data_IF_154157732430
#
_entry.id   IF_154157732430
#
_cell.length_a   1.000
_cell.length_b   1.000
_cell.length_c   1.000
_cell.angle_alpha   90.00
_cell.angle_beta   90.00
_cell.angle_gamma   90.00
#
_symmetry.space_group_name_H-M   'P 1'
#
loop_
_entity.id
_entity.type
_entity.pdbx_description
1 polymer ?
#
# COMPACT_ATOMS: atom_id res chain seq x y z
N UNK A 1 -7.10 -10.53 23.26
CA UNK A 1 -6.00 -9.24 23.58
C UNK A 1 -5.46 -8.30 21.70
N UNK A 2 -5.10 -7.12 21.99
CA UNK A 2 -5.33 -6.68 20.68
C UNK A 2 -3.88 -6.56 20.59
N UNK A 3 -3.27 -6.33 19.44
CA UNK A 3 -2.03 -7.07 18.57
C UNK A 3 -1.39 -5.68 17.97
N UNK A 4 -0.58 -5.17 17.76
CA UNK A 4 0.18 -4.02 16.87
C UNK A 4 1.23 -5.01 16.24
N UNK A 5 1.06 -4.77 14.74
CA UNK A 5 2.19 -5.76 14.19
C UNK A 5 3.15 -4.31 13.36
N UNK A 6 4.32 -4.71 13.44
CA UNK A 6 5.53 -3.66 13.57
C UNK A 6 6.59 -4.27 12.51
N UNK A 7 6.62 -3.84 11.15
CA UNK A 7 7.51 -4.05 10.89
C UNK A 7 8.84 -3.15 10.54
N UNK A 8 10.02 -4.22 10.36
CA UNK A 8 11.43 -3.92 10.46
C UNK A 8 11.95 -4.22 9.41
N UNK A 9 12.38 -3.48 8.11
CA UNK A 9 12.61 -4.13 7.02
C UNK A 9 14.12 -3.89 6.63
N UNK A 10 14.96 -4.90 6.14
CA UNK A 10 16.53 -5.47 6.52
C UNK A 10 17.31 -4.33 5.34
N UNK A 11 17.62 -3.15 5.44
CA UNK A 11 18.68 -2.12 4.67
C UNK A 11 19.44 -2.90 4.73
N UNK A 12 20.12 -3.67 5.73
CA UNK A 12 21.26 -4.01 6.15
C UNK A 12 21.13 -5.85 7.18
N UNK A 13 22.65 -6.21 6.61
CA UNK A 13 22.88 -7.50 7.93
C UNK A 13 22.64 -6.94 9.25
N UNK A 14 21.94 -8.15 10.33
CA UNK A 14 22.01 -8.00 11.34
C UNK A 14 20.77 -7.30 12.45
N UNK A 15 20.02 -7.06 11.47
CA UNK A 15 18.57 -7.53 12.06
C UNK A 15 17.74 -8.28 12.58
N UNK A 16 17.71 -8.30 13.64
CA UNK A 16 17.16 -10.02 14.18
C UNK A 16 15.98 -10.08 14.21
N UNK A 17 15.20 -9.06 13.74
CA UNK A 17 13.50 -9.47 13.25
C UNK A 17 13.13 -8.38 12.30
N UNK A 18 12.29 -8.90 11.45
CA UNK A 18 12.18 -8.28 10.26
C UNK A 18 10.15 -8.20 10.25
N UNK A 19 9.78 -8.85 11.23
CA UNK A 19 8.13 -8.32 11.63
C UNK A 19 7.99 -9.03 12.70
N UNK A 20 7.43 -8.32 13.55
CA UNK A 20 6.96 -8.32 14.81
C UNK A 20 5.66 -7.63 15.64
N UNK A 21 5.82 -8.04 16.76
CA UNK A 21 4.61 -6.92 17.69
C UNK A 21 4.85 -6.46 18.77
N UNK A 22 4.61 -5.07 19.21
CA UNK A 22 4.83 -4.27 19.83
C UNK A 22 4.06 -3.80 20.68
N UNK A 23 4.08 -4.05 22.49
CA UNK A 23 2.92 -3.91 23.32
C UNK A 23 3.18 -2.18 24.25
N UNK A 24 2.42 -2.09 24.70
CA UNK A 24 2.22 -0.72 25.40
C UNK A 24 3.73 -0.28 26.26
N UNK A 25 4.95 -1.04 26.71
CA UNK A 25 6.09 -0.10 26.76
C UNK A 25 6.85 -0.26 25.19
N UNK A 26 6.42 -0.21 24.20
CA UNK A 26 7.26 -0.31 23.45
C UNK A 26 8.46 -1.54 23.13
N UNK A 27 8.04 -2.56 23.94
CA UNK A 27 8.65 -3.53 23.23
C UNK A 27 8.46 -4.74 22.32
N UNK A 28 9.67 -4.72 21.16
CA UNK A 28 9.01 -5.71 20.15
C UNK A 28 8.99 -7.06 20.49
N UNK A 29 8.54 -7.97 20.19
CA UNK A 29 9.18 -9.38 20.16
C UNK A 29 8.41 -9.91 18.46
N UNK A 30 9.26 -11.02 17.97
CA UNK A 30 9.31 -11.50 16.93
C UNK A 30 8.09 -12.22 16.72
N UNK A 31 7.56 -11.80 15.07
CA UNK A 31 6.16 -12.51 15.04
C UNK A 31 6.25 -14.13 13.79
N UNK A 32 6.07 -15.40 13.91
CA UNK A 32 5.24 -15.54 14.53
C UNK A 32 5.80 -16.00 16.04
N UNK A 33 7.35 -16.13 15.74
CA UNK A 33 8.34 -16.57 16.30
C UNK A 33 9.68 -15.81 15.68
N UNK A 34 10.81 -16.29 17.03
CA UNK A 34 12.30 -15.90 16.56
C UNK A 34 12.91 -17.00 15.37
N UNK A 35 12.07 -18.00 15.42
CA UNK A 35 12.72 -18.87 13.88
C UNK A 35 12.56 -18.55 12.81
N UNK A 36 11.60 -18.27 12.68
CA UNK A 36 10.81 -17.31 11.30
C UNK A 36 11.72 -16.14 10.90
N UNK A 37 12.49 -15.44 12.06
CA UNK A 37 12.75 -14.24 11.48
C UNK A 37 14.56 -14.74 11.51
N UNK A 38 15.47 -15.90 12.31
CA UNK A 38 16.51 -16.01 12.95
C UNK A 38 17.58 -16.54 11.74
N UNK A 39 17.28 -16.59 10.11
CA UNK A 39 17.37 -17.32 9.27
C UNK A 39 18.29 -15.84 8.25
N UNK A 40 18.24 -15.02 8.17
CA UNK A 40 18.96 -13.72 7.72
C UNK A 40 18.59 -13.97 5.90
N UNK A 41 17.62 -14.79 5.57
CA UNK A 41 17.39 -15.32 4.28
C UNK A 41 18.24 -16.30 3.37
N UNK A 42 18.92 -17.10 4.81
CA UNK A 42 19.79 -18.07 4.46
C UNK A 42 18.94 -19.48 3.95
N UNK A 43 17.49 -19.77 4.61
CA UNK A 43 16.98 -20.84 4.11
C UNK A 43 15.72 -20.83 3.43
N UNK A 44 14.99 -19.54 2.98
CA UNK A 44 14.24 -19.26 2.17
C UNK A 44 12.68 -19.53 2.41
N UNK A 45 12.67 -20.46 3.74
CA UNK A 45 11.47 -20.49 4.53
C UNK A 45 11.30 -19.97 5.57
N UNK A 46 12.09 -19.41 6.38
CA UNK A 46 11.77 -17.79 6.94
C UNK A 46 11.41 -16.67 6.39
N UNK A 47 11.19 -15.44 6.80
CA UNK A 47 10.97 -14.25 6.66
C UNK A 47 12.85 -13.77 6.35
N UNK A 48 12.67 -13.48 5.16
CA UNK A 48 13.91 -12.55 4.67
C UNK A 48 13.90 -10.87 5.08
N UNK A 49 12.72 -10.20 4.47
CA UNK A 49 12.78 -8.78 4.89
C UNK A 49 11.66 -8.18 4.51
N UNK A 50 10.52 -7.91 5.51
CA UNK A 50 9.61 -7.88 5.53
C UNK A 50 9.03 -6.08 5.28
N UNK A 51 8.67 -5.45 4.71
CA UNK A 51 8.22 -4.14 4.30
C UNK A 51 6.75 -3.52 4.92
N UNK A 52 5.96 -4.07 4.48
CA UNK A 52 4.30 -3.67 4.86
C UNK A 52 3.70 -4.73 5.11
N UNK A 53 2.58 -4.83 5.97
CA UNK A 53 1.53 -6.21 5.64
C UNK A 53 0.24 -5.59 6.18
N UNK A 54 -0.90 -6.71 5.23
CA UNK A 54 -2.50 -6.51 5.26
C UNK A 54 -2.71 -7.64 6.59
N UNK A 55 -4.13 -6.34 6.93
CA UNK A 55 -4.88 -7.44 7.62
C UNK A 55 -6.18 -7.54 6.82
N UNK A 56 -6.57 -8.97 6.65
CA UNK A 56 -8.56 -8.54 6.17
C UNK A 56 -9.37 -8.86 6.88
N UNK A 57 -10.67 -9.05 6.37
CA UNK A 57 -11.77 -9.26 7.20
C UNK A 57 -12.09 -10.16 7.36
N UNK A 58 -10.95 -11.50 6.93
CA UNK A 58 -11.03 -12.76 7.40
C UNK A 58 -10.05 -13.29 8.67
N UNK A 59 -9.75 -11.80 9.41
CA UNK A 59 -8.72 -12.22 10.30
C UNK A 59 -7.28 -12.85 9.90
N UNK A 60 -6.90 -12.64 8.24
CA UNK A 60 -5.74 -13.43 8.26
C UNK A 60 -4.25 -11.69 7.76
N UNK A 61 -3.18 -12.10 8.41
CA UNK A 61 -1.82 -11.65 8.18
C UNK A 61 -1.31 -11.37 7.38
N UNK A 62 -1.64 -10.98 6.17
CA UNK A 62 -0.92 -11.17 4.92
C UNK A 62 0.45 -10.04 4.82
N UNK A 63 1.78 -10.99 4.80
CA UNK A 63 2.95 -10.44 4.54
C UNK A 63 4.04 -10.51 3.58
N UNK A 64 4.23 -9.74 2.93
CA UNK A 64 5.08 -9.71 1.98
C UNK A 64 6.83 -9.27 1.80
N UNK A 65 7.34 -10.36 2.06
CA UNK A 65 8.92 -10.67 2.41
C UNK A 65 8.84 -10.23 1.09
N UNK A 66 10.08 -9.25 0.95
CA UNK A 66 10.92 -8.84 -0.29
C UNK A 66 12.30 -9.86 -0.77
N UNK A 67 12.75 -11.11 0.25
CA UNK A 67 13.65 -11.99 0.03
C UNK A 67 14.92 -11.07 -0.33
N UNK A 68 15.21 -9.76 -0.42
CA UNK A 68 16.65 -8.76 0.35
C UNK A 68 16.87 -8.10 1.64
N UNK A 69 17.90 -8.20 1.69
CA UNK A 69 18.51 -7.46 2.38
C UNK A 69 19.47 -6.72 1.94
N UNK A 70 19.22 -5.12 2.38
CA UNK A 70 19.91 -4.15 1.38
C UNK A 70 19.86 -4.35 -0.40
N UNK A 71 20.71 -4.11 -1.16
CA UNK A 71 20.65 -4.63 -2.60
C UNK A 71 20.50 -5.86 -2.63
N UNK A 72 20.69 -7.04 -2.27
CA UNK A 72 21.12 -8.47 -2.27
C UNK A 72 19.67 -8.87 -2.15
N UNK A 73 19.63 -9.92 -3.25
CA UNK A 73 18.85 -10.96 -3.18
C UNK A 73 18.79 -12.05 -2.89
N UNK A 74 18.66 -12.72 -1.28
CA UNK A 74 19.07 -14.02 -0.66
C UNK A 74 17.76 -14.91 -1.33
N UNK A 75 16.81 -14.55 -1.44
CA UNK A 75 15.63 -15.13 -1.68
C UNK A 75 14.41 -15.02 -2.45
N UNK A 76 13.78 -16.01 -3.58
CA UNK A 76 12.43 -14.59 -4.45
C UNK A 76 11.59 -14.34 -3.04
N UNK A 77 11.24 -13.46 -3.80
CA UNK A 77 9.71 -12.33 -3.01
C UNK A 77 9.04 -13.57 -2.35
N UNK A 78 7.91 -13.97 -1.52
CA UNK A 78 7.43 -14.30 -1.20
C UNK A 78 6.00 -13.46 -0.19
N UNK A 79 4.86 -13.79 -0.35
CA UNK A 79 3.44 -13.47 -0.28
C UNK A 79 3.35 -14.54 0.83
N UNK A 80 2.88 -13.99 2.30
CA UNK A 80 2.87 -15.17 2.83
C UNK A 80 1.09 -15.00 3.84
N UNK A 81 0.22 -15.88 4.05
CA UNK A 81 -1.03 -15.30 4.62
C UNK A 81 -0.78 -16.04 6.42
N UNK A 82 -0.81 -15.61 7.58
CA UNK A 82 -0.93 -16.21 8.93
C UNK A 82 -2.34 -15.99 9.83
N UNK A 83 -2.98 -17.44 10.05
CA UNK A 83 -4.28 -16.73 10.63
C UNK A 83 -4.02 -15.99 12.08
N UNK A 84 -4.83 -15.04 12.53
CA UNK A 84 -4.62 -14.70 13.55
C UNK A 84 -5.14 -14.91 14.91
N UNK A 85 -5.87 -16.51 14.89
CA UNK A 85 -6.41 -17.24 15.74
C UNK A 85 -5.58 -18.34 16.26
N UNK A 86 -4.66 -18.60 15.33
CA UNK A 86 -3.65 -19.98 15.84
C UNK A 86 -2.12 -19.26 15.48
N UNK A 87 -2.31 -18.30 15.30
CA UNK A 87 -0.83 -17.78 14.72
C UNK A 87 0.06 -18.77 13.71
N UNK A 88 -0.63 -19.42 12.94
CA UNK A 88 -0.21 -20.53 11.90
C UNK A 88 -0.09 -19.63 10.40
N UNK A 89 1.08 -20.49 9.55
CA UNK A 89 0.86 -19.94 8.50
C UNK A 89 -0.33 -20.59 7.51
N UNK A 90 -0.82 -20.33 6.70
CA UNK A 90 -2.23 -20.93 6.08
C UNK A 90 -2.03 -20.65 4.51
N UNK A 91 -1.31 -19.69 4.21
CA UNK A 91 -0.90 -19.99 2.67
C UNK A 91 0.69 -19.05 2.52
N UNK A 92 1.34 -19.48 1.36
CA UNK A 92 2.79 -19.09 0.73
C UNK A 92 2.81 -18.89 -0.53
N UNK A 93 2.78 -17.77 -1.26
CA UNK A 93 3.32 -17.92 -2.56
C UNK A 93 4.90 -17.56 -2.85
N UNK A 94 5.36 -18.29 -3.12
CA UNK A 94 6.76 -17.84 -3.42
C UNK A 94 6.93 -17.33 -5.04
N UNK A 95 6.99 -16.22 -5.66
CA UNK A 95 7.03 -15.30 -6.19
C UNK A 95 7.93 -15.89 -7.49
N UNK A 96 7.55 -16.84 -8.81
CA UNK A 96 8.39 -16.87 -9.89
C UNK A 96 9.67 -16.34 -10.70
N UNK A 97 10.75 -16.12 -10.60
CA UNK A 97 11.69 -15.34 -11.18
C UNK A 97 11.59 -14.63 -12.67
N UNK A 98 10.30 -15.46 -13.50
CA UNK A 98 9.78 -14.95 -14.56
C UNK A 98 8.65 -13.49 -14.17
N UNK A 99 8.67 -13.33 -13.01
CA UNK A 99 7.54 -12.40 -12.16
C UNK A 99 8.25 -11.09 -11.82
N UNK A 100 9.52 -10.94 -11.60
CA UNK A 100 10.32 -10.01 -10.89
C UNK A 100 11.76 -9.65 -11.75
N UNK A 101 12.09 -8.32 -11.29
CA UNK A 101 13.91 -8.03 -11.79
C UNK A 101 14.54 -8.21 -10.99
N UNK A 102 15.99 -8.63 -11.21
CA UNK A 102 16.89 -7.77 -10.30
C UNK A 102 16.69 -6.47 -9.52
N UNK A 103 15.93 -5.38 -10.27
CA UNK A 103 15.51 -4.52 -9.08
C UNK A 103 14.36 -4.23 -8.73
N UNK A 104 13.35 -5.80 -8.86
CA UNK A 104 12.19 -4.93 -8.15
C UNK A 104 12.16 -5.24 -6.28
N UNK A 105 11.38 -5.01 -5.95
CA UNK A 105 11.25 -4.61 -4.53
C UNK A 105 9.68 -4.50 -4.12
N UNK A 106 8.93 -5.38 -4.03
CA UNK A 106 7.72 -5.95 -3.47
C UNK A 106 7.31 -5.60 -2.37
N UNK A 107 7.02 -4.03 -1.84
CA UNK A 107 6.67 -4.25 -0.67
C UNK A 107 5.19 -3.57 0.04
N UNK A 108 4.19 -3.38 -0.67
CA UNK A 108 2.87 -2.93 -0.23
C UNK A 108 2.03 -3.88 -0.79
N UNK A 109 1.37 -4.52 0.23
CA UNK A 109 0.23 -5.84 -0.16
C UNK A 109 -0.78 -5.33 0.06
N UNK A 110 -1.97 -4.95 -0.70
CA UNK A 110 -3.53 -4.70 -0.70
C UNK A 110 -4.28 -5.96 -1.08
N UNK A 111 -5.04 -6.46 0.00
CA UNK A 111 -5.61 -7.63 -0.05
C UNK A 111 -7.26 -6.86 -0.55
N UNK A 112 -7.96 -8.09 -1.41
CA UNK A 112 -9.32 -7.98 -2.25
C UNK A 112 -9.48 -8.77 -2.25
N UNK A 113 -10.90 -8.79 -0.85
CA UNK A 113 -11.78 -10.36 -0.33
C UNK A 113 -12.82 -9.74 -0.98
N UNK A 114 -13.74 -10.74 -1.75
CA UNK A 114 -15.18 -10.55 -1.98
C UNK A 114 -16.03 -11.53 -1.90
N UNK A 115 -16.63 -11.48 -0.46
CA UNK A 115 -17.33 -12.44 0.63
C UNK A 115 -18.48 -12.41 -0.18
N UNK A 116 -19.35 -13.45 -0.22
CA UNK A 116 -20.64 -14.25 -0.20
C UNK A 116 -21.52 -13.98 0.64
N UNK A 117 -20.59 -13.68 2.05
CA UNK A 117 -21.77 -14.31 3.13
C UNK A 117 -20.41 -14.05 4.10
N UNK A 118 -20.87 -13.96 5.37
CA UNK A 118 -20.08 -13.81 7.02
C UNK A 118 -18.85 -14.87 6.39
N UNK A 119 -17.83 -14.62 6.56
CA UNK A 119 -16.92 -15.80 7.05
C UNK A 119 -16.14 -16.29 5.06
N UNK A 120 -16.83 -16.06 4.39
CA UNK A 120 -16.70 -16.76 2.90
C UNK A 120 -15.24 -15.77 2.62
N UNK A 121 -14.29 -16.52 2.18
CA UNK A 121 -12.42 -15.80 2.32
C UNK A 121 -11.97 -16.43 1.19
N UNK A 122 -12.98 -17.23 -0.26
CA UNK A 122 -12.12 -18.08 -1.05
C UNK A 122 -12.25 -17.21 -2.57
N UNK A 123 -12.61 -16.50 -2.55
CA UNK A 123 -12.17 -15.13 -3.65
C UNK A 123 -11.72 -13.59 -3.08
N UNK A 124 -10.24 -14.36 -2.63
CA UNK A 124 -8.93 -13.50 -2.34
C UNK A 124 -8.01 -13.00 -3.30
N UNK A 125 -7.83 -12.02 -3.95
CA UNK A 125 -6.95 -11.34 -4.49
C UNK A 125 -5.87 -10.76 -3.97
N UNK A 126 -4.67 -10.38 -3.90
CA UNK A 126 -3.80 -9.72 -3.96
C UNK A 126 -2.83 -9.03 -4.44
N UNK A 127 -2.81 -7.68 -4.03
CA UNK A 127 -1.79 -6.62 -5.04
C UNK A 127 -0.94 -6.08 -4.63
N UNK A 128 0.14 -6.09 -5.10
CA UNK A 128 1.41 -6.12 -4.69
C UNK A 128 2.30 -5.05 -5.29
N UNK A 129 2.57 -3.55 -4.60
CA UNK A 129 3.25 -2.77 -5.40
C UNK A 129 4.65 -2.91 -5.59
N UNK A 130 5.79 -2.69 -6.93
CA UNK A 130 7.05 -3.00 -7.04
C UNK A 130 7.47 -1.62 -6.79
N UNK A 131 8.39 -1.08 -5.52
CA UNK A 131 8.88 0.11 -5.88
C UNK A 131 9.63 0.29 -6.75
N UNK A 132 10.57 -0.53 -6.79
CA UNK A 132 11.41 0.11 -7.44
C UNK A 132 11.53 -0.64 -8.68
N UNK A 133 10.66 -1.65 -9.18
CA UNK A 133 10.82 -2.48 -10.98
C UNK A 133 9.79 -1.87 -11.71
N UNK A 134 8.79 -0.77 -10.99
CA UNK A 134 8.04 -0.06 -11.25
C UNK A 134 6.52 -1.05 -11.97
N UNK A 135 6.15 -1.86 -11.34
CA UNK A 135 5.01 -2.66 -11.43
C UNK A 135 4.27 -3.72 -10.61
N UNK A 136 3.05 -4.28 -10.58
CA UNK A 136 2.32 -4.71 -9.98
C UNK A 136 2.34 -6.18 -10.20
N UNK A 137 2.32 -6.68 -9.04
CA UNK A 137 1.78 -8.44 -8.97
C UNK A 137 0.56 -8.42 -8.05
N UNK A 138 -0.68 -9.36 -9.27
CA UNK A 138 -1.84 -9.45 -8.80
C UNK A 138 -1.69 -11.32 -8.83
N UNK A 139 -1.97 -11.45 -7.38
CA UNK A 139 -1.82 -12.89 -6.92
C UNK A 139 -3.53 -13.70 -6.62
N UNK A 140 -4.08 -14.28 -7.42
CA UNK A 140 -4.72 -15.19 -7.20
C UNK A 140 -4.90 -15.99 -6.42
N UNK A 141 -5.17 -15.84 -5.35
CA UNK A 141 -5.15 -16.91 -4.03
C UNK A 141 -5.92 -18.29 -4.78
N UNK A 142 -6.60 -18.48 -4.67
CA UNK A 142 -7.84 -19.07 -4.91
C UNK A 142 -6.93 -20.41 -6.47
N UNK A 143 -6.57 -19.79 -8.00
CA UNK A 143 -6.06 -20.02 -8.11
C UNK A 143 -4.74 -20.46 -8.32
N UNK A 144 -4.12 -19.58 -6.93
CA UNK A 144 -2.55 -20.09 -6.96
C UNK A 144 -1.77 -20.07 -7.87
N UNK A 145 -1.88 -18.71 -8.36
CA UNK A 145 -1.21 -18.00 -9.22
C UNK A 145 -0.92 -16.44 -9.40
N UNK A 146 0.07 -16.34 -10.11
CA UNK A 146 0.19 -14.49 -10.13
C UNK A 146 0.66 -14.28 -11.40
N UNK A 147 0.11 -12.57 -11.89
CA UNK A 147 1.12 -11.93 -12.90
C UNK A 147 1.40 -10.71 -12.79
N UNK A 148 2.46 -10.37 -13.11
CA UNK A 148 3.04 -9.14 -13.52
C UNK A 148 2.79 -8.23 -13.96
N UNK A 149 1.91 -7.04 -14.07
CA UNK A 149 1.17 -5.78 -14.34
C UNK A 149 2.39 -4.84 -14.99
N UNK A 150 2.03 -4.18 -15.98
CA UNK A 150 3.66 -2.82 -16.44
C UNK A 150 2.05 -1.93 -16.78
N UNK A 151 2.43 -0.76 -16.71
CA UNK A 151 1.47 0.07 -16.70
C UNK A 151 2.62 1.68 -16.82
N UNK A 152 2.51 2.79 -17.28
CA UNK A 152 3.11 3.99 -17.52
C UNK A 152 2.82 4.89 -15.83
N UNK A 153 1.69 4.38 -15.52
CA UNK A 153 0.98 5.06 -13.92
C UNK A 153 2.04 4.46 -12.73
N UNK A 154 2.42 3.36 -13.10
CA UNK A 154 3.51 3.04 -12.14
C UNK A 154 4.57 3.52 -11.52
N UNK A 155 5.45 4.33 -12.57
CA UNK A 155 6.16 5.22 -12.78
C UNK A 155 6.93 6.32 -11.98
N UNK A 156 7.92 6.55 -11.41
CA UNK A 156 8.09 7.77 -10.16
C UNK A 156 7.89 8.89 -11.43
N UNK A 157 7.58 10.21 -11.45
CA UNK A 157 7.38 11.11 -11.90
C UNK A 157 8.79 11.65 -11.56
N UNK A 158 9.99 12.19 -12.42
CA UNK A 158 11.23 12.83 -11.99
C UNK A 158 11.53 14.05 -11.54
N UNK A 159 10.54 14.99 -11.96
CA UNK A 159 10.21 16.35 -11.44
C UNK A 159 9.81 16.25 -9.62
N UNK A 160 9.30 15.24 -9.09
CA UNK A 160 8.66 15.16 -7.82
C UNK A 160 9.76 13.71 -7.39
N UNK A 161 11.01 13.53 -7.68
CA UNK A 161 11.88 12.84 -7.21
C UNK A 161 12.57 13.44 -5.46
N UNK A 162 12.61 14.48 -5.57
CA UNK A 162 13.25 15.26 -4.45
C UNK A 162 12.25 15.19 -3.37
N UNK A 163 12.75 14.81 -2.12
CA UNK A 163 11.71 15.30 -0.91
C UNK A 163 12.28 16.35 0.15
N UNK A 164 12.02 17.01 0.79
CA UNK A 164 11.81 18.21 1.57
C UNK A 164 11.42 17.70 3.04
N UNK A 165 11.71 17.29 4.25
CA UNK A 165 11.18 17.24 5.38
C UNK A 165 11.77 17.38 6.77
N UNK A 166 11.56 18.77 7.12
CA UNK A 166 11.89 19.32 8.17
C UNK A 166 13.09 19.96 7.95
N UNK A 167 13.61 20.57 7.14
CA UNK A 167 14.66 20.81 6.65
C UNK A 167 15.96 19.62 6.21
N UNK A 168 15.52 18.90 6.43
CA UNK A 168 16.18 17.78 5.24
C UNK A 168 15.72 17.33 3.89
N UNK A 169 17.04 17.10 3.26
CA UNK A 169 16.27 16.68 1.91
C UNK A 169 17.03 15.41 1.02
N UNK A 170 16.21 14.74 0.40
CA UNK A 170 16.71 13.76 -0.41
C UNK A 170 16.01 13.11 -1.30
N UNK A 171 16.72 12.50 -2.43
CA UNK A 171 16.02 12.35 -3.58
C UNK A 171 15.66 10.64 -3.51
N UNK A 172 14.53 9.95 -3.78
CA UNK A 172 13.53 8.81 -3.89
C UNK A 172 12.88 8.37 -4.82
N UNK A 173 13.45 7.63 -5.90
CA UNK A 173 12.71 7.75 -7.23
C UNK A 173 11.98 6.51 -7.22
N UNK A 174 11.06 6.33 -6.37
CA UNK A 174 10.00 5.21 -5.91
C UNK A 174 9.15 5.14 -6.62
N UNK A 175 8.48 4.41 -7.37
CA UNK A 175 7.50 4.03 -8.05
C UNK A 175 5.89 3.83 -7.15
N UNK A 176 4.94 2.68 -7.51
CA UNK A 176 3.99 2.73 -6.93
C UNK A 176 4.03 1.68 -5.67
N UNK A 177 3.45 2.96 -4.65
CA UNK A 177 3.82 2.99 -3.20
C UNK A 177 2.29 2.72 -2.60
N UNK A 178 1.32 3.92 -3.10
CA UNK A 178 0.27 3.93 -1.85
C UNK A 178 -0.65 3.36 -2.96
N UNK A 179 -1.76 2.46 -1.94
CA UNK A 179 -2.92 1.76 -2.41
C UNK A 179 -3.61 2.04 -1.66
N UNK A 180 -4.69 2.04 -1.89
CA UNK A 180 -6.19 1.40 -1.33
C UNK A 180 -7.61 1.43 -1.80
N UNK A 181 -8.03 0.00 -1.98
CA UNK A 181 -9.02 -0.63 -2.23
C UNK A 181 -10.21 0.38 -1.95
N UNK A 182 -11.18 0.50 -2.50
CA UNK A 182 -12.46 0.90 -2.41
C UNK A 182 -13.61 0.40 -1.54
N UNK A 183 -14.69 0.75 -0.85
CA UNK A 183 -15.43 0.02 -0.81
C UNK A 183 -16.02 -0.74 -2.08
N UNK A 184 -16.87 -2.17 -1.28
CA UNK A 184 -17.32 -2.80 -2.57
C UNK A 184 -18.85 -2.22 -3.32
N UNK A 185 -18.52 -1.89 -4.43
CA UNK A 185 -19.79 -1.43 -5.04
C UNK A 185 -20.98 -2.42 -5.00
N UNK A 186 -22.07 -1.87 -5.57
CA UNK A 186 -23.16 -2.67 -5.46
C UNK A 186 -23.18 -3.91 -6.77
N UNK A 187 -22.24 -3.38 -7.80
CA UNK A 187 -22.18 -4.64 -8.89
C UNK A 187 -20.58 -5.42 -8.75
N UNK A 188 -20.69 -5.94 -7.23
CA UNK A 188 -19.27 -6.54 -7.02
C UNK A 188 -17.97 -6.31 -7.30
N UNK A 189 -17.41 -4.61 -7.84
CA UNK A 189 -16.34 -3.93 -8.46
C UNK A 189 -16.20 -3.26 -7.42
N UNK A 190 -14.60 -3.42 -7.45
CA UNK A 190 -13.95 -2.12 -6.51
C UNK A 190 -12.71 -1.52 -7.69
N UNK A 191 -12.35 0.08 -7.06
CA UNK A 191 -11.14 0.28 -7.30
C UNK A 191 -10.31 0.13 -6.58
N UNK A 192 -8.99 0.09 -7.19
CA UNK A 192 -7.79 0.04 -6.56
C UNK A 192 -7.33 2.19 -6.82
N UNK A 193 -7.19 2.61 -5.91
CA UNK A 193 -6.61 3.73 -5.96
C UNK A 193 -5.24 3.96 -5.60
N UNK A 194 -4.11 4.51 -6.18
CA UNK A 194 -2.75 4.33 -5.94
C UNK A 194 -1.94 5.17 -6.71
N UNK A 195 -0.73 6.04 -6.32
CA UNK A 195 0.30 6.73 -6.62
C UNK A 195 1.74 5.75 -6.66
N UNK A 196 2.82 6.31 -6.95
CA UNK A 196 4.06 6.22 -7.01
C UNK A 196 4.56 7.66 -5.82
N UNK A 197 5.46 6.99 -4.98
CA UNK A 197 6.18 7.84 -4.10
C UNK A 197 6.21 9.44 -4.70
N UNK A 198 7.21 9.24 -5.81
CA UNK A 198 7.99 10.11 -6.16
C UNK A 198 6.63 10.80 -7.41
N UNK A 199 5.47 11.30 -7.17
CA UNK A 199 4.20 11.81 -7.82
C UNK A 199 3.23 12.23 -6.58
N UNK A 200 2.71 13.54 -7.38
CA UNK A 200 1.74 14.47 -6.88
C UNK A 200 0.17 13.47 -7.56
N UNK A 201 0.42 12.74 -8.65
CA UNK A 201 -0.73 12.43 -9.03
C UNK A 201 -1.35 11.25 -8.13
N UNK A 202 -2.97 11.33 -8.33
CA UNK A 202 -3.40 9.94 -8.06
C UNK A 202 -3.98 9.25 -9.18
N UNK A 203 -4.14 8.05 -8.85
CA UNK A 203 -4.39 7.03 -10.06
C UNK A 203 -5.72 6.02 -9.45
N UNK A 204 -6.06 5.65 -10.51
CA UNK A 204 -7.49 4.90 -10.29
C UNK A 204 -7.51 3.34 -11.17
N UNK A 205 -7.67 2.41 -10.99
CA UNK A 205 -8.04 1.23 -11.78
C UNK A 205 -9.27 0.32 -11.29
N UNK A 206 -9.88 -0.19 -12.26
CA UNK A 206 -10.77 -1.03 -11.36
C UNK A 206 -10.67 -2.39 -11.45
N UNK A 207 -10.62 -3.08 -10.56
CA UNK A 207 -9.94 -4.25 -9.88
C UNK A 207 -10.84 -5.77 -10.75
N UNK A 208 -11.67 -5.50 -11.43
CA UNK A 208 -11.69 -6.32 -12.26
C UNK A 208 -10.60 -6.25 -13.71
N UNK A 209 -9.99 -5.05 -14.45
CA UNK A 209 -9.52 -5.20 -15.40
C UNK A 209 -8.20 -5.98 -14.48
N UNK A 210 -7.52 -5.61 -12.81
CA UNK A 210 -6.60 -6.59 -12.27
C UNK A 210 -6.43 -7.76 -12.35
N UNK A 211 -7.66 -8.36 -12.28
CA UNK A 211 -8.31 -9.85 -11.99
C UNK A 211 -7.98 -10.60 -13.16
N UNK A 212 -7.88 -9.91 -14.51
CA UNK A 212 -7.64 -10.61 -15.75
C UNK A 212 -6.48 -11.27 -15.88
N UNK A 213 -6.95 -12.88 -16.16
CA UNK A 213 -5.53 -13.47 -16.30
C UNK A 213 -4.89 -13.37 -17.95
N UNK A 214 -4.94 -12.72 -18.44
CA UNK A 214 -4.69 -12.63 -19.90
C UNK A 214 -3.32 -11.72 -20.10
N UNK A 215 -3.18 -11.20 -18.62
CA UNK A 215 -1.34 -10.57 -17.89
C UNK A 215 -0.64 -11.84 -17.69
N UNK A 216 -0.83 -13.13 -17.83
CA UNK A 216 -0.41 -13.88 -17.70
C UNK A 216 0.64 -14.98 -19.18
N UNK A 217 0.36 -14.16 -20.03
CA UNK A 217 0.49 -14.05 -21.29
C UNK A 217 1.47 -12.47 -21.84
N UNK A 218 0.84 -11.41 -21.42
CA UNK A 218 0.81 -10.11 -21.95
C UNK A 218 0.94 -9.14 -20.32
N UNK A 219 2.25 -9.18 -19.72
CA UNK A 219 2.23 -7.82 -18.83
C UNK A 219 1.82 -6.31 -18.84
N UNK A 220 1.83 -6.13 -20.33
CA UNK A 220 1.67 -4.71 -20.50
C UNK A 220 0.07 -4.19 -20.39
N UNK A 221 -0.64 -3.83 -19.29
CA UNK A 221 -1.99 -3.39 -19.63
C UNK A 221 -2.33 -2.18 -20.47
N UNK A 222 -3.56 -2.11 -21.05
CA UNK A 222 -3.90 -1.14 -21.94
C UNK A 222 -3.52 0.02 -21.39
N UNK A 223 -3.16 0.92 -21.73
CA UNK A 223 -2.51 2.85 -21.35
C UNK A 223 -4.16 3.06 -21.15
N UNK A 224 -5.36 2.67 -21.46
CA UNK A 224 -6.81 3.46 -20.91
C UNK A 224 -7.16 2.53 -20.20
N UNK A 225 -6.48 1.50 -19.71
CA UNK A 225 -7.17 0.58 -18.20
C UNK A 225 -7.16 1.56 -17.11
N UNK A 226 -6.06 2.54 -17.03
CA UNK A 226 -6.02 3.43 -15.69
C UNK A 226 -5.68 4.36 -15.94
N UNK A 227 -6.45 5.06 -14.93
CA UNK A 227 -6.88 6.57 -14.88
C UNK A 227 -5.68 7.45 -14.32
N UNK A 228 -5.62 8.15 -14.90
CA UNK A 228 -5.27 9.70 -13.51
C UNK A 228 -6.66 10.52 -12.84
N UNK A 229 -6.17 11.30 -12.14
CA UNK A 229 -7.30 12.03 -11.76
C UNK A 229 -6.35 13.80 -12.48
N UNK A 230 -6.72 14.32 -12.77
CA UNK A 230 -6.91 15.79 -13.78
C UNK A 230 -6.32 16.76 -12.74
N UNK A 231 -6.32 16.45 -10.98
CA UNK A 231 -5.84 17.42 -10.72
C UNK A 231 -4.92 16.66 -9.26
N UNK A 232 -3.59 17.31 -8.76
CA UNK A 232 -2.97 16.79 -8.35
C UNK A 232 -2.79 16.90 -6.82
N UNK A 233 -2.86 16.42 -5.54
CA UNK A 233 -1.98 16.81 -4.66
C UNK A 233 -0.63 18.02 -4.38
N UNK A 234 -0.75 18.77 -3.45
CA UNK A 234 0.38 19.99 -3.59
C UNK A 234 1.74 19.14 -3.17
N UNK A 235 1.93 17.96 -2.63
CA UNK A 235 3.08 17.24 -2.24
C UNK A 235 2.53 16.32 -2.11
N UNK A 236 4.18 15.47 -1.97
CA UNK A 236 4.03 13.53 -2.33
C UNK A 236 3.67 13.15 -0.97
N UNK A 237 2.38 11.68 -1.32
CA UNK A 237 2.04 11.11 -0.64
C UNK A 237 2.42 9.93 -0.30
N UNK A 238 3.21 9.20 1.02
CA UNK A 238 3.51 7.87 1.13
C UNK A 238 2.46 6.83 1.39
N UNK A 239 1.87 5.98 2.45
CA UNK A 239 1.26 5.57 2.49
C UNK A 239 -0.43 6.09 2.50
N UNK A 240 -1.51 5.31 2.10
CA UNK A 240 -2.65 5.86 2.12
C UNK A 240 -3.89 4.59 2.50
N UNK A 241 -5.03 5.04 2.82
CA UNK A 241 -6.19 4.07 3.19
C UNK A 241 -7.56 4.73 2.82
N UNK A 242 -8.39 3.76 2.69
CA UNK A 242 -9.89 3.79 2.65
C UNK A 242 -10.92 3.26 3.50
N UNK A 243 -11.50 4.40 4.09
CA UNK A 243 -12.78 3.85 5.24
C UNK A 243 -13.79 3.04 4.09
N UNK A 244 -14.77 2.44 4.89
CA UNK A 244 -16.33 2.10 4.49
C UNK A 244 -16.71 2.58 4.19
N UNK A 245 -17.08 4.69 4.02
CA UNK A 245 -17.81 5.30 3.66
C UNK A 245 -17.05 5.66 1.86
N UNK A 246 -15.76 5.63 1.89
CA UNK A 246 -14.92 5.90 0.98
C UNK A 246 -14.46 7.17 0.83
N UNK A 247 -13.72 7.18 2.62
CA UNK A 247 -12.79 8.29 2.64
C UNK A 247 -11.50 7.68 2.64
N UNK A 248 -10.88 8.39 1.63
CA UNK A 248 -9.38 8.07 1.96
C UNK A 248 -8.90 8.94 2.45
N UNK A 249 -7.95 8.29 3.49
CA UNK A 249 -6.77 9.22 4.45
C UNK A 249 -5.01 9.04 3.74
N UNK A 250 -4.61 10.02 3.61
CA UNK A 250 -3.23 10.12 3.20
C UNK A 250 -2.33 11.00 3.44
N UNK A 251 -0.96 10.88 3.83
CA UNK A 251 -0.22 11.92 4.71
C UNK A 251 -0.05 12.65 3.60
N UNK A 252 0.75 13.77 3.73
CA UNK A 252 1.61 14.90 3.42
C UNK A 252 2.48 15.40 3.86
N UNK A 253 3.66 15.31 2.88
CA UNK A 253 4.91 15.72 3.56
C UNK A 253 5.42 17.35 4.01
N UNK A 254 4.70 18.43 2.98
CA UNK A 254 5.15 19.64 3.25
C UNK A 254 3.38 20.29 3.37
N UNK A 255 3.40 20.87 4.54
CA UNK A 255 3.78 20.83 5.65
C UNK A 255 3.71 19.43 6.18
N UNK A 256 3.94 18.59 7.44
CA UNK A 256 3.68 17.00 7.52
C UNK A 256 2.36 17.18 7.93
N UNK A 257 1.58 16.66 7.03
CA UNK A 257 -0.02 16.42 8.06
C UNK A 257 -1.07 15.24 7.25
N UNK A 258 -1.93 14.97 7.67
CA UNK A 258 -2.73 14.04 7.91
C UNK A 258 -4.01 14.52 6.99
N UNK A 259 -4.40 14.23 5.96
CA UNK A 259 -5.43 14.86 4.99
C UNK A 259 -6.62 13.65 4.99
N UNK A 260 -7.79 13.91 4.69
CA UNK A 260 -8.54 13.00 4.22
C UNK A 260 -9.23 13.62 2.87
N UNK A 261 -9.88 12.98 1.96
CA UNK A 261 -10.75 13.33 0.64
C UNK A 261 -12.11 12.26 0.91
N UNK A 262 -12.86 12.63 0.40
CA UNK A 262 -14.04 11.92 -0.01
C UNK A 262 -14.56 11.70 -1.43
N UNK A 263 -14.05 10.41 -1.65
CA UNK A 263 -14.23 10.00 -3.01
C UNK A 263 -15.24 10.17 -4.42
N UNK A 264 -16.51 10.57 -3.33
CA UNK A 264 -17.51 10.87 -3.75
C UNK A 264 -17.87 12.28 -4.36
N UNK A 265 -16.63 13.00 -3.88
CA UNK A 265 -16.03 14.40 -4.76
C UNK A 265 -15.38 14.56 -5.89
N UNK A 266 -15.16 15.74 -6.22
CA UNK A 266 -13.58 15.45 -7.30
C UNK A 266 -12.26 15.23 -6.52
N UNK A 267 -11.18 14.86 -6.89
CA UNK A 267 -10.35 15.18 -6.39
C UNK A 267 -9.50 15.95 -6.92
N UNK A 268 -9.21 16.87 -5.70
CA UNK A 268 -9.08 18.61 -6.48
C UNK A 268 -8.48 18.91 -4.46
N UNK A 269 -7.34 19.69 -4.74
CA UNK A 269 -7.24 20.29 -3.22
C UNK A 269 -8.28 21.05 -2.33
N UNK A 270 -9.16 21.67 -2.91
CA UNK A 270 -10.28 22.57 -2.97
C UNK A 270 -11.10 21.15 -1.77
N UNK A 271 -11.39 20.01 -2.05
CA UNK A 271 -11.99 18.82 -1.35
C UNK A 271 -11.04 17.95 -0.40
N UNK A 272 -9.48 18.46 -0.31
CA UNK A 272 -9.07 17.90 0.55
C UNK A 272 -8.76 18.21 2.06
N UNK A 273 -9.14 17.67 3.43
CA UNK A 273 -9.66 18.59 4.48
C UNK A 273 -8.74 18.06 5.45
N UNK A 274 -7.53 18.56 6.34
CA UNK A 274 -6.91 18.58 7.07
C UNK A 274 -7.62 17.38 8.40
N UNK A 275 -7.00 16.56 8.99
CA UNK A 275 -7.48 15.95 10.05
C UNK A 275 -6.07 16.49 11.12
N UNK A 276 -4.88 16.33 10.76
CA UNK A 276 -4.05 16.60 11.67
C UNK A 276 -2.81 17.17 11.15
N UNK A 277 -2.17 18.47 12.06
CA UNK A 277 -1.02 18.96 11.19
C UNK A 277 0.48 19.05 12.44
N UNK A 278 1.41 18.38 12.19
CA UNK A 278 1.87 18.30 13.14
C UNK A 278 3.91 18.41 12.51
N UNK A 279 4.81 19.26 12.66
CA UNK A 279 6.24 19.30 11.64
C UNK A 279 7.13 17.77 13.00
N UNK A 280 6.78 17.74 13.85
CA UNK A 280 7.76 16.70 14.77
C UNK A 280 7.00 15.39 14.96
N UNK A 281 5.70 15.13 14.88
CA UNK A 281 4.95 13.89 15.13
C UNK A 281 4.42 13.53 13.63
N UNK A 282 4.62 14.11 12.94
CA UNK A 282 3.44 14.16 11.32
C UNK A 282 4.75 13.79 10.22
N UNK A 283 5.91 13.66 10.13
CA UNK A 283 7.12 13.94 9.09
C UNK A 283 7.10 12.95 8.58
N UNK A 284 7.16 11.84 8.06
CA UNK A 284 7.29 11.25 6.92
C UNK A 284 5.71 9.53 7.50
N UNK A 285 4.89 9.66 7.04
CA UNK A 285 3.71 8.86 7.42
C UNK A 285 3.80 7.69 6.01
N UNK A 286 4.32 6.87 7.11
CA UNK A 286 5.29 5.41 6.10
C UNK A 286 3.55 4.52 5.86
N UNK A 287 3.05 4.60 7.12
CA UNK A 287 2.21 3.71 7.35
C UNK A 287 0.67 4.53 7.65
N UNK A 288 -0.13 4.20 6.98
CA UNK A 288 -1.75 4.51 7.12
C UNK A 288 -2.79 3.31 7.29
N UNK A 289 -3.42 3.20 8.20
CA UNK A 289 -4.45 1.74 8.10
C UNK A 289 -5.68 2.07 8.46
N UNK A 290 -6.70 1.95 7.89
CA UNK A 290 -7.79 2.13 8.51
C UNK A 290 -8.21 0.64 8.87
N UNK A 291 -8.54 0.21 10.20
CA UNK A 291 -9.06 -0.80 10.96
C UNK A 291 -10.31 -0.93 12.02
N UNK A 292 -10.79 -2.27 11.68
CA UNK A 292 -12.04 -2.10 12.91
C UNK A 292 -11.43 -2.71 14.34
N UNK A 293 -11.57 -1.96 15.07
CA UNK A 293 -11.59 -2.54 16.71
C UNK A 293 -12.26 -3.79 16.96
N UNK A 294 -12.30 -4.31 18.20
CA UNK A 294 -13.04 -5.09 18.75
C UNK A 294 -14.50 -4.88 18.63
N UNK A 295 -14.95 -3.76 19.24
CA UNK A 295 -16.53 -3.34 19.06
C UNK A 295 -16.75 -2.76 17.79
N UNK A 296 -16.22 -3.20 16.00
CA UNK A 296 -16.64 -2.66 14.80
C UNK A 296 -16.41 -1.68 14.37
N UNK A 297 -15.69 -0.75 15.78
CA UNK A 297 -15.56 1.09 15.13
C UNK A 297 -14.25 1.38 14.47
N UNK A 298 -14.48 1.57 13.28
CA UNK A 298 -13.27 2.45 12.40
C UNK A 298 -12.25 2.96 12.95
N UNK A 299 -10.88 2.30 13.76
CA UNK A 299 -9.92 3.68 13.80
C UNK A 299 -8.68 3.53 12.49
N UNK A 300 -8.26 4.81 12.72
CA UNK A 300 -7.27 5.43 11.66
C UNK A 300 -6.16 5.07 12.72
N UNK A 301 -4.89 4.82 12.16
CA UNK A 301 -3.83 3.93 12.42
C UNK A 301 -2.75 4.72 11.23
N UNK A 302 -1.70 5.41 12.01
CA UNK A 302 -0.75 5.83 11.44
C UNK A 302 0.47 5.95 12.01
N UNK A 303 1.63 5.08 11.13
CA UNK A 303 3.32 4.95 11.81
C UNK A 303 3.60 6.40 10.83
N UNK A 304 4.27 7.13 11.72
CA UNK A 304 5.11 8.16 11.32
C UNK A 304 6.59 7.95 11.64
N UNK A 305 7.66 8.17 10.71
CA UNK A 305 8.89 8.12 11.10
C UNK A 305 9.88 9.61 10.57
N UNK A 306 11.14 9.41 11.20
CA UNK A 306 12.25 10.41 10.73
C UNK A 306 12.74 9.49 9.88
N UNK A 307 11.96 9.21 8.40
CA UNK A 307 12.15 8.95 7.39
C UNK A 307 13.98 9.86 6.36
N UNK A 308 13.63 10.42 6.36
CA UNK A 308 14.46 11.70 5.81
C UNK A 308 15.76 11.39 6.81
N UNK A 309 16.06 11.75 8.05
CA UNK A 309 17.08 11.31 8.77
C UNK A 309 17.75 10.13 8.82
N UNK A 310 17.36 8.98 8.16
CA UNK A 310 17.39 7.40 8.15
C UNK A 310 17.72 7.90 6.91
N UNK A 311 17.41 8.89 5.74
CA UNK A 311 17.93 8.96 4.15
C UNK A 311 19.37 9.70 4.35
N UNK A 312 19.40 10.64 5.23
CA UNK A 312 20.51 11.23 5.56
C UNK A 312 21.87 10.89 6.21
N UNK A 313 21.47 9.75 6.93
CA UNK A 313 22.55 9.19 8.10
C UNK A 313 22.50 10.36 9.05
N UNK A 314 21.84 10.87 9.28
CA UNK A 314 21.20 12.04 10.76
C UNK A 314 20.66 11.47 12.00
N UNK A 315 20.07 10.25 12.24
CA UNK A 315 19.20 9.63 13.12
C UNK A 315 19.89 9.83 14.24
N UNK A 316 19.06 10.18 14.81
CA UNK A 316 19.68 10.34 16.65
C UNK A 316 18.85 9.04 17.61
N UNK A 317 19.02 8.52 18.58
CA UNK A 317 18.63 7.61 19.27
C UNK A 317 17.97 8.30 20.61
N UNK A 318 18.47 9.97 21.11
CA UNK A 318 17.94 10.70 21.56
C UNK A 318 16.77 10.97 21.74
N UNK A 319 16.15 10.98 20.62
CA UNK A 319 14.82 11.78 20.49
C UNK A 319 13.65 10.41 19.82
N UNK A 320 12.18 10.73 19.86
CA UNK A 320 11.67 9.52 19.03
C UNK A 320 11.60 10.09 17.66
N UNK A 321 12.07 8.93 17.38
CA UNK A 321 12.10 8.90 15.97
C UNK A 321 11.15 8.18 14.86
N UNK A 322 10.51 7.18 15.71
CA UNK A 322 8.67 6.67 15.11
C UNK A 322 7.68 6.92 15.89
N UNK A 323 6.90 6.34 15.53
CA UNK A 323 5.50 6.77 16.29
C UNK A 323 4.63 6.42 15.84
N UNK A 324 3.58 5.90 16.86
CA UNK A 324 2.41 5.03 15.73
C UNK A 324 1.18 5.95 16.68
N UNK A 325 0.60 6.82 15.71
CA UNK A 325 -1.09 7.54 16.33
C UNK A 325 -2.06 6.04 15.65
N UNK A 326 -3.51 6.16 16.80
CA UNK A 326 -4.28 5.64 17.19
C UNK A 326 -5.36 6.86 17.15
N UNK A 327 -6.69 6.64 16.50
CA UNK A 327 -7.99 7.25 17.07
C UNK A 327 -8.79 6.78 16.39
N UNK A 328 -10.33 6.42 16.54
CA UNK A 328 -11.65 6.78 15.90
C UNK A 328 -11.63 7.67 15.22
N UNK A 329 -11.88 7.38 13.83
CA UNK A 329 -12.45 8.02 12.38
C UNK A 329 -13.69 9.01 12.98
N UNK A 330 -14.73 8.60 13.32
CA UNK A 330 -15.66 9.34 14.16
C UNK A 330 -15.24 10.69 15.25
N UNK A 331 -14.58 10.56 15.61
CA UNK A 331 -13.63 11.55 16.44
C UNK A 331 -12.82 12.39 16.05
N UNK A 332 -12.16 11.71 15.28
CA UNK A 332 -10.80 12.36 14.49
C UNK A 332 -11.68 13.49 13.27
N UNK A 333 -12.67 12.86 12.64
CA UNK A 333 -13.35 13.48 11.63
C UNK A 333 -14.45 14.36 12.20
N UNK A 334 -15.67 14.24 13.18
CA UNK A 334 -16.73 15.41 14.20
C UNK A 334 -17.32 15.89 13.09
N UNK A 335 -16.98 17.17 12.67
CA UNK A 335 -17.80 18.18 11.71
C UNK A 335 -17.07 18.42 10.45
N UNK A 336 -15.80 17.42 10.14
CA UNK A 336 -14.93 17.31 9.17
C UNK A 336 -15.75 17.26 8.00
N UNK A 337 -15.34 18.30 6.78
CA UNK A 337 -16.48 18.65 5.36
C UNK A 337 -16.07 17.05 4.71
N UNK A 338 -14.79 15.84 4.67
CA UNK A 338 -14.66 14.87 4.35
C UNK A 338 -16.29 13.70 4.82
N UNK A 339 -16.97 14.18 5.19
CA UNK A 339 -18.22 13.17 6.29
C UNK A 339 -19.40 14.07 5.35
N UNK A 340 -19.32 15.17 4.69
CA UNK A 340 -20.75 15.57 4.24
C UNK A 340 -20.03 15.27 2.62
N UNK A 341 -20.32 14.65 1.67
CA UNK A 341 -20.96 14.08 0.72
C UNK A 341 -21.63 15.12 0.02
N UNK A 342 -22.02 15.22 -1.41
CA UNK A 342 -23.41 15.68 -2.26
C UNK A 342 -24.14 14.51 -1.82
N UNK A 343 -25.34 14.28 -1.66
CA UNK A 343 -26.41 13.69 -1.04
C UNK A 343 -26.74 12.67 -2.44
N UNK A 344 -26.09 13.13 -3.81
CA UNK A 344 -26.68 12.07 -4.92
C UNK A 344 -25.42 11.39 -5.50
N UNK A 345 -24.54 11.68 -4.70
CA UNK A 345 -23.30 11.19 -5.33
C UNK A 345 -22.89 9.64 -4.09
N UNK A 346 -22.26 8.81 -4.55
CA UNK A 346 -21.43 7.40 -3.78
C UNK A 346 -20.06 7.44 -4.23
N UNK A 347 -19.80 6.74 -3.45
CA UNK A 347 -18.01 6.56 -3.12
C UNK A 347 -17.76 6.33 -4.34
N UNK A 348 -16.69 6.63 -5.01
CA UNK A 348 -16.25 6.32 -5.90
C UNK A 348 -16.35 7.31 -7.52
N UNK A 349 -17.76 7.83 -7.28
CA UNK A 349 -18.58 9.11 -8.11
C UNK A 349 -17.37 9.85 -9.06
N UNK A 350 -16.10 10.47 -8.60
CA UNK A 350 -15.19 10.58 -9.36
C UNK A 350 -14.34 9.66 -10.63
N UNK A 351 -14.26 8.66 -9.89
CA UNK A 351 -13.35 7.34 -9.99
C UNK A 351 -14.02 6.85 -11.87
N UNK A 352 -15.98 6.86 -11.42
CA UNK A 352 -16.74 6.45 -12.25
C UNK A 352 -16.76 7.36 -13.71
N UNK A 353 -16.51 8.63 -13.25
CA UNK A 353 -16.40 10.23 -14.21
C UNK A 353 -15.70 9.38 -15.30
N UNK A 354 -13.99 9.62 -14.72
CA UNK A 354 -13.16 9.16 -15.24
C UNK A 354 -12.72 7.75 -15.68
N UNK A 355 -13.43 6.73 -15.48
CA UNK A 355 -13.11 5.53 -15.79
C UNK A 355 -13.87 4.90 -16.97
N UNK A 356 -14.29 4.91 -18.29
CA UNK A 356 -14.97 4.75 -19.08
C UNK A 356 -15.69 2.90 -18.67
N UNK A 357 -16.81 3.15 -18.75
CA UNK A 357 -17.82 1.66 -18.87
C UNK A 357 -17.35 0.81 -19.69
N UNK A 358 -17.00 1.41 -21.05
CA UNK A 358 -16.98 0.23 -22.55
C UNK A 358 -15.96 -0.88 -22.27
N UNK A 359 -16.34 -1.73 -21.90
CA UNK A 359 -15.23 -3.01 -22.09
C UNK A 359 -15.13 -3.14 -23.70
N UNK A 360 -15.40 -2.10 -24.49
CA UNK A 360 -14.64 -2.19 -25.73
C UNK A 360 -13.44 -1.23 -26.36
N UNK A 361 -12.77 -1.78 -25.66
CA UNK A 361 -11.10 -1.04 -25.73
C UNK A 361 -10.76 -1.96 -26.86
N UNK A 362 -11.47 -1.30 -28.59
CA UNK A 362 -11.26 -2.09 -29.57
C UNK A 362 -10.21 -1.04 -30.41
N UNK A 363 -9.00 -1.56 -29.85
CA UNK A 363 -7.05 -1.44 -30.46
C UNK A 363 -6.04 -2.01 -29.92
N UNK A 364 -5.46 -2.72 -30.52
CA UNK A 364 -4.07 -3.18 -30.08
C UNK A 364 -3.15 -1.99 -29.84
N UNK A 365 -3.19 -1.81 -28.27
CA UNK A 365 -1.87 -0.54 -28.22
C UNK A 365 -0.41 -1.54 -28.00
N UNK A 366 0.14 -0.95 -28.95
CA UNK A 366 1.90 -1.10 -28.66
C UNK A 366 2.33 -0.49 -27.75
N UNK A 367 3.15 -0.82 -26.75
CA UNK A 367 4.02 0.16 -26.07
C UNK A 367 5.19 0.40 -27.10
N UNK A 368 5.83 1.14 -27.86
CA UNK A 368 6.54 1.53 -28.55
C UNK A 368 7.84 1.32 -27.96
N UNK A 369 9.08 1.03 -28.45
CA UNK A 369 10.25 1.21 -27.89
C UNK A 369 11.56 1.31 -28.70
N UNK A 370 11.74 2.02 -28.29
CA UNK A 370 13.17 2.74 -28.93
C UNK A 370 14.14 1.60 -29.79
N UNK A 371 14.25 0.49 -28.90
CA UNK A 371 14.67 -0.47 -29.49
C UNK A 371 14.28 -1.15 -31.46
N UNK A 372 13.15 -0.47 -31.63
CA UNK A 372 12.22 -0.65 -32.86
C UNK A 372 12.31 0.62 -33.35
N UNK A 373 13.44 1.35 -33.52
CA UNK A 373 13.59 2.67 -34.28
C UNK A 373 14.97 2.66 -34.86
#
# INVERSE_FOLDING_TARGET
MSRIFITIPRFDEGRPMTLGTVDERGQVSAYPDYQWNNNQGQNCDGLTSVFRVAIDECSRLWVMDTGKIGDTQYCPPQLLAFDLGTDQLIYRFKVNSSLYTDTSLYITPVVDVRSRGAGDCADTFVYVGDVSGFSLLAVDVAGDRAWRITHRLFFPFPSRGSFTIDGESFDLMDGILGMALSPVSRRNERYLYFHALASTTENVVRTSILRNSSFLTNPNADPQAMNVFPEERLTQSAAEAMDRNGILYFGVMDPPSILCWNSATEFAPRNFHTIAVNQETLQFASGVKVVNNLKGEQELWVLTSSFQRVMTGTLNSNRVNFRIHAEKIPRLLGNNPCTMPPKDRLHGYHANLITPMTDRIHGSYRYGAVSYL
#
